data_IF_171284389918
#
_entry.id   IF_171284389918
#
_cell.length_a   1.000
_cell.length_b   1.000
_cell.length_c   1.000
_cell.angle_alpha   90.00
_cell.angle_beta   90.00
_cell.angle_gamma   90.00
#
_symmetry.space_group_name_H-M   'P 1'
#
loop_
_entity.id
_entity.type
_entity.pdbx_description
1 polymer ?
#
# COMPACT_ATOMS: atom_id res chain seq x y z
N UNK A 1 32.28 -33.54 37.79
CA UNK A 1 30.43 -33.58 36.83
C UNK A 1 29.62 -32.15 36.91
N UNK A 2 30.26 -31.81 35.93
CA UNK A 2 29.67 -29.98 35.52
C UNK A 2 28.78 -30.28 34.86
N UNK A 3 27.38 -29.60 35.39
CA UNK A 3 26.58 -29.51 34.53
C UNK A 3 26.15 -27.80 33.67
N UNK A 4 26.91 -27.93 32.51
CA UNK A 4 26.97 -26.18 32.02
C UNK A 4 25.04 -26.33 31.33
N UNK A 5 24.48 -25.71 31.75
CA UNK A 5 23.02 -25.57 31.16
C UNK A 5 23.25 -24.49 30.17
N UNK A 6 22.78 -24.83 28.90
CA UNK A 6 22.38 -23.70 27.90
C UNK A 6 21.33 -22.89 28.34
N UNK A 7 21.42 -21.82 27.54
CA UNK A 7 20.17 -20.87 27.73
C UNK A 7 19.14 -21.14 26.53
N UNK A 8 18.30 -21.19 26.84
CA UNK A 8 16.87 -21.10 25.94
C UNK A 8 16.85 -20.06 25.37
N UNK A 9 17.55 -20.32 23.85
CA UNK A 9 17.14 -18.88 23.03
C UNK A 9 15.75 -19.43 22.27
N UNK A 10 14.86 -18.88 23.22
CA UNK A 10 13.24 -18.30 22.14
C UNK A 10 12.84 -17.19 22.16
N UNK A 11 13.98 -16.66 22.54
CA UNK A 11 13.71 -14.77 22.73
C UNK A 11 14.32 -13.88 21.30
N UNK A 12 14.52 -14.83 20.24
CA UNK A 12 14.64 -14.22 18.83
C UNK A 12 13.98 -14.38 18.40
N UNK A 13 13.67 -12.72 17.62
CA UNK A 13 12.63 -12.50 16.68
C UNK A 13 11.27 -11.98 17.19
N UNK A 14 10.61 -11.21 18.66
CA UNK A 14 9.56 -10.29 18.12
C UNK A 14 9.94 -9.31 17.02
N UNK A 15 9.65 -9.41 16.03
CA UNK A 15 9.55 -8.39 15.22
C UNK A 15 8.50 -7.55 15.32
N UNK A 16 8.75 -6.32 16.07
CA UNK A 16 7.86 -5.03 16.37
C UNK A 16 6.82 -5.48 15.31
N UNK A 17 5.68 -5.49 15.26
CA UNK A 17 4.69 -5.57 14.79
C UNK A 17 4.48 -4.20 13.68
N UNK A 18 5.08 -4.43 12.65
CA UNK A 18 4.38 -3.22 11.46
C UNK A 18 2.92 -3.29 11.26
N UNK A 19 2.24 -2.19 11.30
CA UNK A 19 0.74 -1.64 11.43
C UNK A 19 0.28 -2.43 10.60
N UNK A 20 -0.41 -3.40 10.84
CA UNK A 20 -1.26 -4.52 10.00
C UNK A 20 -2.04 -3.35 9.29
N UNK A 21 -2.71 -2.27 9.70
CA UNK A 21 -3.35 -1.66 8.75
C UNK A 21 -3.03 -0.57 9.14
N UNK A 22 -3.13 0.99 8.63
CA UNK A 22 -3.29 2.22 8.73
C UNK A 22 -3.81 2.76 7.65
N UNK A 23 -4.55 3.81 8.25
CA UNK A 23 -5.47 4.99 6.93
C UNK A 23 -5.47 6.74 7.13
N UNK A 24 -4.13 7.06 6.09
CA UNK A 24 -3.72 8.43 6.41
C UNK A 24 -4.54 9.60 5.60
N UNK A 25 -5.08 9.99 5.73
CA UNK A 25 -6.12 10.86 5.41
C UNK A 25 -6.19 12.39 5.93
N UNK A 26 -4.71 12.86 6.97
CA UNK A 26 -4.57 14.15 7.70
C UNK A 26 -3.22 14.47 7.40
N UNK A 27 -3.25 16.05 7.28
CA UNK A 27 -1.97 16.89 6.64
C UNK A 27 -0.67 16.33 7.21
N UNK A 28 -1.07 16.24 8.69
CA UNK A 28 0.26 16.03 9.47
C UNK A 28 0.95 14.76 8.98
N UNK A 29 0.03 13.70 8.88
CA UNK A 29 0.48 12.39 8.46
C UNK A 29 1.54 12.76 7.36
N UNK A 30 1.58 13.67 6.53
CA UNK A 30 2.23 13.66 4.95
C UNK A 30 3.41 14.38 5.56
N UNK A 31 4.33 14.25 6.05
CA UNK A 31 5.54 15.40 6.29
C UNK A 31 6.50 15.12 5.25
N UNK A 32 7.03 16.16 4.40
CA UNK A 32 7.73 15.94 2.88
C UNK A 32 9.48 15.20 3.14
N UNK A 33 9.23 14.21 2.39
CA UNK A 33 10.18 13.01 2.45
C UNK A 33 10.14 11.87 3.73
N UNK A 34 9.13 11.97 4.05
CA UNK A 34 8.77 11.05 5.40
C UNK A 34 8.34 9.75 4.23
N UNK A 35 9.20 8.27 5.17
CA UNK A 35 8.24 7.18 4.23
C UNK A 35 7.09 6.98 5.20
N UNK A 36 6.40 6.59 4.96
CA UNK A 36 4.86 6.04 5.29
C UNK A 36 5.02 4.27 5.05
N UNK A 37 5.12 3.86 4.24
CA UNK A 37 4.79 2.29 4.06
C UNK A 37 6.00 1.45 3.64
N UNK A 38 6.76 0.09 3.75
CA UNK A 38 7.42 -0.39 3.09
C UNK A 38 7.45 -1.90 3.21
N UNK A 39 7.45 -2.71 1.93
CA UNK A 39 7.56 -3.95 2.09
C UNK A 39 7.99 -4.57 1.17
N UNK A 40 8.90 -5.66 1.72
CA UNK A 40 9.47 -6.29 0.12
C UNK A 40 8.86 -7.60 -0.11
N UNK A 41 7.82 -7.61 -0.30
CA UNK A 41 6.84 -8.43 -0.65
C UNK A 41 6.38 -7.61 -2.51
N UNK A 42 6.32 -8.34 -3.34
CA UNK A 42 5.53 -7.96 -4.48
C UNK A 42 4.18 -7.25 -4.41
N UNK A 43 3.77 -6.35 -5.26
CA UNK A 43 2.49 -5.99 -5.73
C UNK A 43 2.31 -5.76 -7.16
N UNK A 44 1.34 -5.49 -7.23
CA UNK A 44 0.58 -5.76 -8.40
C UNK A 44 -0.59 -4.53 -8.41
N UNK A 45 -0.55 -3.71 -9.52
CA UNK A 45 -1.54 -3.07 -10.02
C UNK A 45 -3.01 -4.10 -10.16
N UNK A 46 -3.73 -3.77 -8.88
CA UNK A 46 -5.00 -5.15 -9.06
C UNK A 46 -6.50 -4.11 -9.66
N UNK A 47 -6.81 -2.60 -9.40
CA UNK A 47 -7.35 -2.57 -9.99
C UNK A 47 -7.24 -0.79 -9.89
N UNK A 48 -7.84 0.23 -10.79
CA UNK A 48 -8.50 1.31 -10.59
C UNK A 48 -9.90 2.01 -10.91
N UNK A 49 -10.24 1.80 -10.13
CA UNK A 49 -11.96 2.32 -10.17
C UNK A 49 -11.99 3.72 -10.26
N UNK A 50 -12.20 3.84 -11.42
CA UNK A 50 -12.41 5.60 -12.28
C UNK A 50 -13.57 6.40 -11.36
N UNK A 51 -14.60 5.79 -11.15
CA UNK A 51 -15.91 6.93 -10.61
C UNK A 51 -15.54 6.86 -9.02
N UNK A 52 -14.79 6.25 -8.66
CA UNK A 52 -14.23 6.46 -6.85
C UNK A 52 -12.97 7.27 -6.57
N UNK A 53 -12.13 7.32 -8.00
CA UNK A 53 -10.97 7.85 -8.46
C UNK A 53 -10.11 7.32 -7.36
N UNK A 54 -10.42 5.92 -7.24
CA UNK A 54 -9.35 4.86 -6.03
C UNK A 54 -8.23 3.67 -6.67
N UNK A 55 -7.02 3.66 -6.68
CA UNK A 55 -5.95 2.55 -7.24
C UNK A 55 -5.97 2.25 -5.81
N UNK A 56 -5.63 0.74 -6.33
CA UNK A 56 -5.36 -0.48 -5.16
C UNK A 56 -4.24 -1.44 -5.80
N UNK A 57 -2.83 -1.49 -5.10
CA UNK A 57 -2.43 -2.40 -5.03
C UNK A 57 -2.24 -3.24 -4.32
N UNK A 58 -1.91 -4.77 -4.51
CA UNK A 58 -2.26 -5.78 -3.70
C UNK A 58 -1.38 -6.63 -3.96
N UNK A 59 -0.55 -7.31 -2.75
CA UNK A 59 0.35 -8.55 -2.78
C UNK A 59 -0.80 -10.20 -3.48
N UNK A 60 -0.10 -10.86 -3.56
CA UNK A 60 -0.70 -12.37 -4.40
C UNK A 60 -0.81 -12.84 -2.77
N UNK A 61 -1.91 -13.84 -2.63
CA UNK A 61 -1.81 -14.52 -1.57
C UNK A 61 -0.84 -15.69 -1.60
N UNK A 62 -0.26 -16.32 -2.69
CA UNK A 62 0.61 -17.77 -2.78
C UNK A 62 1.82 -17.11 -3.34
N UNK A 63 2.77 -17.30 -2.01
CA UNK A 63 4.35 -17.12 -2.01
C UNK A 63 4.78 -17.65 -4.03
N UNK A 64 6.03 -17.04 -4.06
CA UNK A 64 6.64 -17.79 -5.01
C UNK A 64 7.05 -19.49 -4.96
N UNK A 65 7.15 -20.21 -3.68
CA UNK A 65 7.20 -21.05 -3.34
C UNK A 65 5.84 -22.17 -3.46
N UNK A 66 4.71 -21.51 -3.80
CA UNK A 66 3.50 -21.75 -3.63
C UNK A 66 2.71 -22.33 -2.44
N UNK A 67 3.34 -21.39 -1.35
CA UNK A 67 2.71 -21.58 -0.04
C UNK A 67 1.49 -20.17 0.12
N UNK A 68 0.73 -20.29 0.88
CA UNK A 68 -0.35 -19.50 1.16
C UNK A 68 0.24 -18.25 1.77
N UNK A 69 -0.12 -17.29 1.85
CA UNK A 69 0.66 -16.23 2.76
C UNK A 69 -1.08 -15.56 2.64
N UNK A 70 -0.68 -14.22 3.60
CA UNK A 70 -1.71 -12.97 3.71
C UNK A 70 -1.83 -12.18 2.32
N UNK A 71 -2.33 -11.43 2.46
CA UNK A 71 -2.59 -10.44 1.45
C UNK A 71 -2.40 -9.02 1.96
N UNK A 72 -1.56 -8.16 1.33
CA UNK A 72 -1.54 -6.56 1.48
C UNK A 72 -2.28 -5.60 0.61
N UNK A 73 -3.48 -5.34 0.82
CA UNK A 73 -3.91 -4.04 -0.09
C UNK A 73 -3.66 -2.82 0.35
N UNK A 74 -3.02 -2.04 -0.48
CA UNK A 74 -2.86 -0.53 -0.47
C UNK A 74 -3.80 -0.09 -1.39
N UNK A 75 -4.60 1.02 -0.82
CA UNK A 75 -5.57 2.13 -1.42
C UNK A 75 -5.39 3.69 -1.28
N UNK A 76 -4.96 3.92 -2.75
CA UNK A 76 -4.76 5.70 -2.91
C UNK A 76 -6.29 6.53 -2.88
N UNK A 77 -6.96 7.16 -2.31
CA UNK A 77 -8.36 7.98 -2.82
C UNK A 77 -8.02 9.14 -2.12
N UNK A 78 -9.46 10.44 -2.96
CA UNK A 78 -9.00 10.29 -4.47
C UNK A 78 -8.10 10.59 -5.01
N UNK A 79 -7.71 9.67 -5.67
CA UNK A 79 -6.29 9.92 -6.97
C UNK A 79 -6.93 11.08 -8.27
N UNK A 80 -5.99 11.82 -8.35
CA UNK A 80 -5.75 13.17 -9.28
C UNK A 80 -5.09 12.81 -10.51
N UNK A 81 -3.64 12.26 -10.17
CA UNK A 81 -3.01 11.69 -11.09
C UNK A 81 -2.20 10.83 -10.63
N UNK A 82 -1.48 9.40 -11.96
CA UNK A 82 -0.61 9.00 -11.34
C UNK A 82 0.39 8.13 -12.74
N UNK A 83 1.58 8.13 -12.32
CA UNK A 83 2.64 7.55 -13.07
C UNK A 83 3.02 5.82 -12.11
N UNK A 84 2.52 4.94 -12.81
CA UNK A 84 2.42 3.54 -11.95
C UNK A 84 2.95 2.27 -13.23
N UNK A 85 3.19 1.39 -12.55
CA UNK A 85 3.76 0.11 -13.52
C UNK A 85 2.67 -0.88 -12.98
N UNK A 86 2.61 -2.00 -13.51
CA UNK A 86 1.76 -3.17 -13.48
C UNK A 86 2.70 -3.97 -12.30
N UNK A 87 3.45 -4.17 -11.62
CA UNK A 87 4.18 -4.74 -11.11
C UNK A 87 5.19 -4.20 -10.41
N UNK A 88 5.26 -4.55 -8.62
CA UNK A 88 6.45 -3.70 -7.97
C UNK A 88 7.34 -4.75 -7.56
N UNK A 89 8.23 -5.45 -7.35
CA UNK A 89 9.09 -5.91 -6.12
C UNK A 89 9.79 -5.42 -5.24
N UNK A 90 8.90 -5.30 -3.84
CA UNK A 90 9.14 -4.69 -3.27
C UNK A 90 8.70 -3.68 -3.40
N UNK A 91 8.01 -2.99 -2.48
CA UNK A 91 7.51 -1.53 -2.47
C UNK A 91 7.59 -0.43 -0.83
N UNK A 92 8.61 0.79 -1.23
CA UNK A 92 8.36 1.90 -0.11
C UNK A 92 7.45 3.11 -0.83
N UNK A 93 6.71 3.69 -0.10
CA UNK A 93 5.97 4.52 -0.56
C UNK A 93 6.60 6.09 0.69
N UNK A 94 6.39 6.72 0.49
CA UNK A 94 6.76 7.80 0.92
C UNK A 94 6.20 8.94 0.30
N UNK A 95 6.50 10.23 0.89
CA UNK A 95 5.90 11.96 0.85
C UNK A 95 7.38 12.57 -0.20
N UNK A 96 6.79 12.91 -1.54
CA UNK A 96 7.44 13.52 -1.99
C UNK A 96 8.10 14.91 -1.26
N UNK A 97 9.78 15.16 -1.59
CA UNK A 97 10.28 16.18 -1.05
C UNK A 97 9.18 17.42 -1.78
N UNK A 98 9.67 18.83 -0.94
CA UNK A 98 9.18 20.02 -1.88
C UNK A 98 9.80 19.84 -3.07
N UNK A 99 10.89 19.32 -3.67
CA UNK A 99 11.42 19.82 -5.10
C UNK A 99 11.02 18.62 -5.71
N UNK A 100 10.77 17.50 -5.73
CA UNK A 100 10.02 16.54 -6.19
C UNK A 100 9.00 16.63 -5.94
N UNK A 101 8.09 17.27 -5.38
CA UNK A 101 6.34 17.89 -5.68
C UNK A 101 6.30 19.09 -6.30
N UNK A 102 7.44 19.67 -6.48
CA UNK A 102 7.26 20.65 -7.66
C UNK A 102 7.69 20.49 -8.77
N UNK A 103 8.19 19.22 -8.98
CA UNK A 103 8.48 19.31 -10.15
C UNK A 103 6.91 18.15 -10.81
N UNK A 104 6.54 17.08 -9.98
CA UNK A 104 5.71 16.35 -10.34
C UNK A 104 4.25 17.08 -10.52
N UNK A 105 4.02 18.19 -10.11
CA UNK A 105 3.20 18.98 -10.16
C UNK A 105 3.26 19.84 -11.30
N UNK A 106 4.04 20.29 -11.78
CA UNK A 106 4.84 20.87 -12.78
C UNK A 106 3.97 20.53 -14.05
N UNK A 107 4.27 18.93 -14.17
CA UNK A 107 3.61 17.96 -15.35
C UNK A 107 1.77 17.75 -15.13
N UNK A 108 1.49 17.88 -13.96
CA UNK A 108 0.31 17.58 -13.82
C UNK A 108 -0.52 19.11 -13.48
N UNK A 109 -0.89 19.78 -14.16
CA UNK A 109 -0.89 21.28 -14.58
C UNK A 109 -2.80 21.02 -14.05
N UNK A 110 -3.70 21.55 -12.84
CA UNK A 110 -4.63 21.66 -12.90
C UNK A 110 -5.51 21.15 -11.73
N UNK A 111 -4.27 20.27 -11.12
CA UNK A 111 -4.64 19.18 -9.83
C UNK A 111 -4.70 20.55 -8.55
N UNK A 112 -5.93 20.37 -8.05
CA UNK A 112 -5.98 21.41 -6.67
C UNK A 112 -5.14 21.14 -5.77
N UNK A 113 -5.20 22.33 -4.43
CA UNK A 113 -5.04 22.03 -3.28
C UNK A 113 -5.54 20.76 -2.66
N UNK A 114 -4.72 20.39 -1.53
CA UNK A 114 -5.05 19.38 -0.57
C UNK A 114 -4.45 17.66 -0.87
N UNK A 115 -3.73 17.59 -2.42
CA UNK A 115 -3.44 16.48 -2.78
C UNK A 115 -2.17 15.90 -2.66
N UNK A 116 -1.40 14.57 -2.17
CA UNK A 116 -0.29 14.72 -1.54
C UNK A 116 0.31 13.96 -2.98
N UNK A 117 1.69 13.93 -3.25
CA UNK A 117 2.65 13.69 -4.07
C UNK A 117 3.30 12.62 -3.78
N UNK A 118 3.07 11.22 -3.80
CA UNK A 118 3.52 10.02 -2.78
C UNK A 118 4.63 9.64 -4.09
N UNK A 119 5.08 9.17 -3.56
CA UNK A 119 6.18 8.39 -4.48
C UNK A 119 6.45 6.76 -4.02
N UNK A 120 6.55 6.25 -5.24
CA UNK A 120 6.33 4.42 -5.25
C UNK A 120 8.11 4.26 -5.54
N UNK A 121 8.74 3.66 -4.43
CA UNK A 121 10.23 3.41 -5.43
C UNK A 121 10.51 1.60 -5.11
N UNK A 122 10.71 1.21 -5.85
CA UNK A 122 10.84 -0.12 -6.23
C UNK A 122 12.38 -1.04 -7.07
N UNK A 123 13.44 -1.09 -6.64
CA UNK A 123 14.57 -1.67 -7.53
C UNK A 123 15.37 -0.50 -8.06
N UNK A 124 15.25 0.41 -7.07
CA UNK A 124 15.82 2.65 -7.71
C UNK A 124 15.19 2.84 -8.80
N UNK A 125 13.68 2.64 -9.01
CA UNK A 125 12.86 3.48 -9.64
C UNK A 125 11.92 4.17 -9.05
N UNK A 126 11.68 5.24 -9.85
CA UNK A 126 10.70 6.07 -9.18
C UNK A 126 9.27 6.29 -9.89
N UNK A 127 8.37 6.03 -9.31
CA UNK A 127 6.90 6.13 -9.95
C UNK A 127 6.22 7.25 -8.98
N UNK A 128 4.75 8.00 -9.25
CA UNK A 128 3.94 8.43 -8.61
C UNK A 128 2.61 8.10 -8.58
N UNK A 129 1.92 8.61 -7.21
CA UNK A 129 0.47 8.74 -7.18
C UNK A 129 0.29 10.05 -6.65
N UNK A 130 -0.55 10.73 -6.98
CA UNK A 130 -1.34 12.28 -6.59
C UNK A 130 -2.02 11.78 -6.16
N UNK A 131 -2.91 11.83 -4.64
CA UNK A 131 -4.11 11.38 -3.89
C UNK A 131 -3.68 12.20 -2.55
N UNK A 132 -5.52 12.06 -1.73
CA UNK A 132 -5.59 12.78 -0.76
C UNK A 132 -5.55 11.92 0.39
N UNK A 133 -5.51 10.62 0.09
CA UNK A 133 -5.40 9.68 0.88
C UNK A 133 -4.84 8.36 0.49
N UNK A 134 -4.32 7.42 1.69
CA UNK A 134 -3.76 6.25 1.33
C UNK A 134 -3.71 5.32 2.55
N UNK A 135 -4.05 4.48 2.58
CA UNK A 135 -4.44 3.32 3.48
C UNK A 135 -3.85 1.78 2.93
N UNK A 136 -3.73 1.09 4.42
CA UNK A 136 -3.06 -0.50 3.79
C UNK A 136 -3.83 -1.39 5.33
N UNK A 137 -3.96 -2.43 4.43
CA UNK A 137 -4.16 -3.67 5.12
C UNK A 137 -3.90 -4.88 4.82
N UNK A 138 -3.91 -5.87 6.35
CA UNK A 138 -3.29 -6.92 5.63
C UNK A 138 -4.07 -8.06 6.14
N UNK A 139 -4.69 -9.12 5.74
CA UNK A 139 -6.12 -9.88 5.59
C UNK A 139 -5.29 -11.33 5.60
N UNK A 140 -6.49 -12.31 5.79
CA UNK A 140 -6.15 -13.66 5.02
C UNK A 140 -6.87 -13.66 3.85
N UNK A 141 -7.79 -13.18 3.12
CA UNK A 141 -8.65 -13.56 2.41
C UNK A 141 -7.73 -13.96 1.35
N UNK A 142 -8.71 -14.51 0.26
CA UNK A 142 -8.25 -14.84 -1.54
C UNK A 142 -7.55 -13.77 -2.32
N UNK A 143 -7.38 -13.97 -3.36
CA UNK A 143 -6.95 -13.06 -4.53
C UNK A 143 -8.10 -12.51 -4.67
N UNK A 144 -9.02 -13.14 -4.72
CA UNK A 144 -10.37 -12.95 -5.49
C UNK A 144 -11.87 -12.07 -4.49
N UNK A 145 -11.42 -12.11 -3.27
CA UNK A 145 -12.20 -11.36 -2.07
C UNK A 145 -11.84 -10.08 -2.40
N UNK A 146 -13.43 -9.37 -2.39
CA UNK A 146 -12.64 -7.75 -2.66
C UNK A 146 -11.87 -7.16 -1.20
N UNK A 147 -11.08 -5.79 -1.31
CA UNK A 147 -10.59 -5.16 -0.39
C UNK A 147 -11.50 -4.78 0.52
N UNK A 148 -11.27 -4.80 1.75
CA UNK A 148 -11.71 -4.11 2.76
C UNK A 148 -11.86 -2.49 2.87
N UNK A 149 -10.47 -1.64 2.19
CA UNK A 149 -10.40 -0.86 2.10
C UNK A 149 -10.96 0.13 0.50
N UNK A 150 -10.97 -0.99 0.10
CA UNK A 150 -11.73 -0.74 -1.69
C UNK A 150 -13.39 -1.09 -1.48
N UNK A 151 -13.60 0.12 -0.63
CA UNK A 151 -15.17 0.58 -0.91
C UNK A 151 -16.32 0.59 -2.14
N UNK A 152 -16.39 -0.13 -2.41
CA UNK A 152 -17.66 -0.32 -3.75
C UNK A 152 -18.90 0.18 -3.18
N UNK A 153 -19.52 1.15 -4.26
CA UNK A 153 -20.63 1.33 -3.36
C UNK A 153 -21.82 0.21 -3.10
N UNK A 154 -22.40 -0.14 -2.57
CA UNK A 154 -23.69 -1.08 -1.97
C UNK A 154 -24.12 -1.46 -2.81
N UNK A 155 -23.72 -1.08 -4.13
CA UNK A 155 -24.58 -1.94 -5.25
C UNK A 155 -23.80 -3.17 -5.69
N UNK A 156 -22.76 -3.06 -5.54
CA UNK A 156 -21.57 -4.20 -6.10
C UNK A 156 -21.63 -5.35 -5.57
N UNK A 157 -22.32 -5.62 -4.01
CA UNK A 157 -21.70 -6.86 -3.39
C UNK A 157 -23.02 -7.86 -4.29
N UNK A 158 -22.21 -9.10 -4.69
CA UNK A 158 -22.90 -10.34 -5.69
C UNK A 158 -23.40 -10.79 -4.92
N UNK A 159 -23.55 -11.30 -2.74
CA UNK A 159 -24.24 -11.53 -2.00
C UNK A 159 -25.20 -11.10 -1.86
N UNK A 160 -25.82 -10.14 -2.60
CA UNK A 160 -27.20 -9.47 -2.23
C UNK A 160 -28.39 -9.62 -3.39
N UNK A 161 -27.36 -10.34 -4.40
CA UNK A 161 -28.18 -10.18 -5.79
C UNK A 161 -28.94 -11.65 -6.04
N UNK A 162 -28.20 -12.60 -5.40
CA UNK A 162 -28.74 -14.03 -4.88
C UNK A 162 -29.18 -14.53 -3.85
N UNK A 163 -30.76 -13.97 -3.84
CA UNK A 163 -32.07 -14.47 -2.98
C UNK A 163 -32.98 -14.78 -3.75
#
# INVERSE_FOLDING_TARGET
>A
MSSCGWPNDTDADKIPAMHASDWLNTEDRFTPGAELFRSDRAFTTWAYTISHSQLLLRTRTTTQAGSRQSRIDIVFKPVRAMKIRIEYDGLVIRCATLAEAEKIRADNTGIHEGAHCLLLETGGDLDYVIAHAVGWEEDMETDRDPSRLAGFAPGSDPGRILK
#
